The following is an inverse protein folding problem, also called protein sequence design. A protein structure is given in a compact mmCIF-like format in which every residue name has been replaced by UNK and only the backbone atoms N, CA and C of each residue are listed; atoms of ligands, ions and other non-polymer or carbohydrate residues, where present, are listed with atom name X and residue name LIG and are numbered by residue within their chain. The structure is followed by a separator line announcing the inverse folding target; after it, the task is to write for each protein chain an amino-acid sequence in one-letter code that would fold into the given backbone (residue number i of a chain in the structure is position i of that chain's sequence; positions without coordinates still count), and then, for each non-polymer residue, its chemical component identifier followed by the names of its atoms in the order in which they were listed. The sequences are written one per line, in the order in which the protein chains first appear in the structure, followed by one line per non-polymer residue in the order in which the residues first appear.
data_IF_805161912635
#
_entry.id   IF_805161912635
#
_cell.length_a   1.000
_cell.length_b   1.000
_cell.length_c   1.000
_cell.angle_alpha   90.00
_cell.angle_beta   90.00
_cell.angle_gamma   90.00
#
_symmetry.space_group_name_H-M   'P 1'
#
loop_
_entity.id
_entity.type
_entity.pdbx_description
1 polymer ?
#
# COMPACT_ATOMS: atom_id res chain seq x y z
N UNK A 1 -2.88 -17.62 -6.36
CA UNK A 1 -2.44 -16.52 -7.16
C UNK A 1 -0.78 -17.39 -7.72
N UNK A 2 -0.68 -16.95 -8.56
CA UNK A 2 0.40 -17.55 -9.72
C UNK A 2 2.04 -16.62 -9.10
N UNK A 3 2.81 -17.62 -9.27
CA UNK A 3 4.05 -17.11 -8.63
C UNK A 3 4.55 -15.78 -9.40
N UNK A 4 3.98 -15.88 -10.97
CA UNK A 4 4.32 -14.21 -11.25
C UNK A 4 3.61 -13.17 -10.59
N UNK A 5 2.30 -13.14 -10.61
CA UNK A 5 1.07 -12.29 -10.41
C UNK A 5 2.08 -11.92 -8.68
N UNK A 6 2.55 -12.94 -8.14
CA UNK A 6 3.04 -12.92 -6.60
C UNK A 6 4.15 -11.92 -6.70
N UNK A 7 5.36 -12.04 -7.26
CA UNK A 7 6.31 -11.27 -7.68
C UNK A 7 5.89 -10.04 -8.16
N UNK A 8 5.17 -9.64 -9.35
CA UNK A 8 4.76 -8.51 -9.32
C UNK A 8 3.87 -7.76 -8.39
N UNK A 9 3.39 -8.00 -7.64
CA UNK A 9 2.45 -7.58 -6.46
C UNK A 9 3.52 -7.18 -4.95
N UNK A 10 4.11 -8.26 -5.13
CA UNK A 10 5.43 -7.96 -3.91
C UNK A 10 6.45 -6.53 -4.58
N UNK A 11 6.71 -6.51 -6.00
CA UNK A 11 7.36 -5.52 -6.53
C UNK A 11 6.80 -3.73 -6.37
N UNK A 12 5.05 -4.19 -6.70
CA UNK A 12 4.83 -2.86 -6.46
C UNK A 12 4.40 -2.21 -5.17
N UNK A 13 4.22 -3.35 -4.06
CA UNK A 13 4.47 -3.29 -2.63
C UNK A 13 5.73 -2.55 -2.14
N UNK A 14 6.97 -3.21 -2.46
CA UNK A 14 8.38 -2.61 -2.80
C UNK A 14 8.27 -1.03 -3.00
N UNK A 15 7.37 -0.62 -4.16
CA UNK A 15 8.08 0.61 -5.16
C UNK A 15 7.32 1.54 -4.02
N UNK A 16 6.12 1.23 -3.49
CA UNK A 16 4.90 2.34 -2.84
C UNK A 16 6.22 2.55 -1.40
N UNK A 17 6.61 1.45 -0.51
CA UNK A 17 7.62 2.12 0.93
C UNK A 17 8.62 2.88 0.45
N UNK A 18 9.17 2.31 -1.04
CA UNK A 18 10.68 3.37 -1.16
C UNK A 18 9.87 4.65 -1.90
N UNK A 19 8.99 4.76 -2.43
CA UNK A 19 8.31 6.24 -2.49
C UNK A 19 8.26 6.65 -1.66
N UNK A 20 7.17 6.23 -0.65
CA UNK A 20 6.55 6.68 0.80
C UNK A 20 7.86 7.35 1.57
N UNK A 21 9.07 6.51 1.41
CA UNK A 21 10.12 6.67 2.42
C UNK A 21 10.82 8.03 2.04
N UNK A 22 10.75 8.44 0.83
CA UNK A 22 11.45 8.32 -0.24
C UNK A 22 11.06 9.98 -0.91
N UNK A 23 9.99 10.03 -0.83
CA UNK A 23 9.01 10.54 -2.15
C UNK A 23 9.60 12.52 -2.06
N UNK A 24 10.02 12.96 -1.09
CA UNK A 24 10.46 14.57 -0.90
C UNK A 24 11.42 14.42 -1.24
N UNK A 25 12.74 13.62 -1.99
CA UNK A 25 14.24 14.03 -2.62
C UNK A 25 13.62 13.51 -3.89
N UNK A 26 12.52 13.56 -4.33
CA UNK A 26 12.46 13.49 -5.46
C UNK A 26 11.53 14.69 -6.20
N UNK A 27 12.40 15.74 -7.42
CA UNK A 27 11.61 16.15 -8.64
C UNK A 27 10.31 15.69 -8.74
N UNK A 28 9.25 17.05 -9.03
CA UNK A 28 7.83 16.93 -9.20
C UNK A 28 8.19 16.04 -10.39
N UNK A 29 8.72 16.26 -11.59
CA UNK A 29 8.77 15.63 -12.94
C UNK A 29 9.59 14.27 -12.66
N UNK A 30 10.37 13.73 -11.66
CA UNK A 30 10.65 12.09 -11.51
C UNK A 30 9.65 11.90 -10.44
N UNK A 31 8.57 12.19 -10.12
CA UNK A 31 7.67 11.89 -9.28
C UNK A 31 6.47 11.01 -10.66
N UNK A 32 6.33 11.77 -11.57
CA UNK A 32 5.40 11.32 -12.94
C UNK A 32 6.07 10.05 -13.20
N UNK A 33 7.55 10.03 -13.70
CA UNK A 33 7.81 8.22 -13.86
C UNK A 33 7.47 7.72 -12.84
N UNK A 34 7.67 7.73 -11.69
CA UNK A 34 7.41 7.12 -10.81
C UNK A 34 5.95 6.46 -10.43
N UNK A 35 4.91 7.39 -10.80
CA UNK A 35 3.96 7.28 -11.07
C UNK A 35 3.46 6.29 -12.52
N UNK A 36 4.08 6.51 -13.32
CA UNK A 36 4.36 5.76 -14.47
C UNK A 36 4.31 4.11 -14.29
N UNK A 37 5.44 4.08 -13.23
CA UNK A 37 5.76 2.54 -12.86
C UNK A 37 5.05 2.26 -12.25
N UNK A 38 4.41 2.87 -10.74
CA UNK A 38 3.11 2.42 -10.61
C UNK A 38 1.83 1.44 -11.36
N UNK A 39 1.55 2.40 -12.38
CA UNK A 39 0.53 2.43 -13.07
C UNK A 39 1.15 1.17 -13.90
N UNK A 40 2.10 0.90 -14.52
CA UNK A 40 2.74 -0.41 -15.30
C UNK A 40 2.47 -1.00 -14.05
N UNK A 41 2.99 -1.84 -13.33
CA UNK A 41 2.82 -2.70 -12.40
C UNK A 41 1.44 -3.39 -12.12
N UNK A 42 0.26 -2.41 -11.72
CA UNK A 42 -1.26 -2.50 -11.39
C UNK A 42 -1.66 -2.92 -12.72
N UNK A 43 -1.20 -2.31 -14.49
CA UNK A 43 -1.27 -2.89 -15.69
C UNK A 43 -0.96 -4.27 -16.31
N UNK A 44 0.26 -5.05 -15.76
CA UNK A 44 0.58 -5.98 -15.51
C UNK A 44 -0.32 -6.95 -14.69
N UNK A 45 -0.63 -6.50 -13.53
CA UNK A 45 -1.52 -7.20 -12.38
C UNK A 45 -3.01 -7.60 -13.15
N UNK A 46 -3.36 -6.56 -13.61
CA UNK A 46 -4.46 -6.75 -14.49
C UNK A 46 -4.77 -7.82 -15.32
N UNK A 47 -3.43 -7.67 -16.23
CA UNK A 47 -3.51 -8.89 -17.37
C UNK A 47 -3.25 -10.36 -16.56
N UNK A 48 -2.56 -10.43 -15.46
CA UNK A 48 -2.48 -11.74 -14.93
C UNK A 48 -3.81 -12.09 -13.90
N UNK A 49 -5.11 -11.36 -14.60
CA UNK A 49 -6.34 -11.78 -13.74
C UNK A 49 -6.33 -10.99 -12.60
N UNK A 50 -5.28 -10.71 -11.77
CA UNK A 50 -5.23 -10.11 -10.33
C UNK A 50 -6.10 -8.87 -10.73
N UNK A 51 -7.14 -8.50 -9.17
CA UNK A 51 -7.46 -7.08 -9.02
C UNK A 51 -6.80 -6.45 -7.62
N UNK A 52 -6.66 -5.63 -7.57
CA UNK A 52 -6.49 -4.77 -6.65
C UNK A 52 -7.61 -3.81 -5.93
N UNK A 53 -8.16 -4.18 -4.36
CA UNK A 53 -8.79 -3.67 -3.48
C UNK A 53 -7.90 -2.91 -2.84
N UNK A 54 -8.35 -1.35 -2.03
CA UNK A 54 -7.82 -0.47 -1.57
C UNK A 54 -8.77 0.16 0.07
N UNK A 55 -8.46 0.13 0.81
CA UNK A 55 -8.82 0.90 1.81
C UNK A 55 -7.71 1.91 2.44
N UNK A 56 -8.74 2.49 2.94
CA UNK A 56 -7.84 4.05 3.78
C UNK A 56 -8.51 3.89 4.93
N UNK A 57 -7.24 4.20 6.32
CA UNK A 57 -7.91 4.34 7.67
C UNK A 57 -7.34 5.51 8.21
N UNK A 58 -7.50 6.68 9.23
CA UNK A 58 -6.62 7.25 9.87
C UNK A 58 -6.66 6.67 11.14
N UNK A 59 -5.36 6.35 11.69
CA UNK A 59 -5.17 5.63 12.69
C UNK A 59 -4.28 6.91 13.60
N UNK A 60 -4.56 6.66 14.93
CA UNK A 60 -3.58 8.04 16.10
C UNK A 60 -2.05 6.69 16.56
N UNK A 61 -0.98 7.48 16.19
CA UNK A 61 0.36 6.80 16.25
C UNK A 61 0.63 7.60 17.51
N UNK A 62 1.42 6.67 18.39
CA UNK A 62 2.24 7.16 19.53
C UNK A 62 2.86 5.97 20.38
N UNK A 63 3.31 6.10 21.52
CA UNK A 63 4.30 5.50 22.27
C UNK A 63 2.70 4.90 23.29
N UNK A 64 2.87 3.56 23.51
CA UNK A 64 2.22 2.61 24.39
C UNK A 64 2.23 3.14 26.20
N UNK A 65 2.54 3.88 26.41
CA UNK A 65 3.10 4.82 27.86
C UNK A 65 1.82 5.99 27.54
N UNK A 66 1.58 5.69 28.86
CA UNK A 66 0.60 6.55 29.46
C UNK A 66 0.83 8.11 29.44
N UNK A 67 0.43 9.28 28.86
CA UNK A 67 0.38 10.57 28.72
C UNK A 67 1.06 10.35 26.90
N UNK A 68 1.47 9.68 26.38
CA UNK A 68 1.92 10.43 25.33
C UNK A 68 1.04 11.22 24.11
N UNK A 69 1.67 11.87 23.48
CA UNK A 69 1.33 12.38 22.77
C UNK A 69 0.73 11.58 21.19
N UNK A 70 -0.78 11.47 20.77
CA UNK A 70 -0.60 10.78 19.50
C UNK A 70 -1.03 11.36 18.47
N UNK A 71 -0.43 10.92 17.54
CA UNK A 71 -0.38 11.98 16.17
C UNK A 71 -1.54 11.17 15.26
N UNK A 72 -2.52 11.80 14.19
CA UNK A 72 -2.66 11.39 13.26
C UNK A 72 -1.94 10.80 11.98
N UNK A 73 -2.13 9.79 11.41
CA UNK A 73 -1.48 9.70 10.49
C UNK A 73 -2.84 8.43 9.28
N UNK A 74 -2.55 8.38 8.23
CA UNK A 74 -3.59 7.83 7.11
C UNK A 74 -2.76 6.44 6.99
N UNK A 75 -3.56 5.29 6.74
CA UNK A 75 -3.14 3.91 6.36
C UNK A 75 -3.45 3.79 5.53
N UNK A 76 -2.67 3.29 4.16
CA UNK A 76 -3.68 2.59 2.97
C UNK A 76 -3.13 1.30 2.90
N UNK A 77 -4.27 0.52 2.32
CA UNK A 77 -3.83 -0.86 2.27
C UNK A 77 -4.00 -1.45 1.03
N UNK A 78 -3.71 -1.75 0.23
CA UNK A 78 -3.60 -2.76 -1.12
C UNK A 78 -3.55 -4.15 -0.94
N UNK A 79 -4.58 -4.71 -1.21
CA UNK A 79 -4.68 -6.38 -1.24
C UNK A 79 -5.13 -6.51 -2.74
N UNK A 80 -4.47 -7.66 -3.18
CA UNK A 80 -4.53 -7.67 -4.21
C UNK A 80 -5.38 -9.42 -4.35
N UNK A 81 -6.53 -9.61 -5.03
CA UNK A 81 -7.23 -11.06 -5.19
C UNK A 81 -7.07 -11.40 -6.66
N UNK A 82 -6.92 -12.50 -7.04
CA UNK A 82 -7.86 -12.93 -8.33
C UNK A 82 -8.95 -12.61 -8.82
N UNK A 83 -9.37 -11.87 -9.80
CA UNK A 83 -10.32 -11.20 -10.37
C UNK A 83 -11.64 -11.98 -10.59
N UNK A 84 -12.46 -11.32 -9.82
CA UNK A 84 -14.04 -11.74 -9.62
C UNK A 84 -14.47 -12.20 -8.00
N UNK A 85 -13.26 -12.50 -7.15
CA UNK A 85 -12.87 -12.79 -5.89
C UNK A 85 -12.45 -11.87 -4.85
N UNK A 86 -12.47 -10.77 -5.82
CA UNK A 86 -12.23 -9.44 -4.84
C UNK A 86 -13.36 -9.37 -3.32
N UNK A 87 -12.96 -9.20 -2.10
CA UNK A 87 -14.20 -8.95 -1.15
C UNK A 87 -14.41 -7.98 -1.41
N UNK A 88 -15.72 -6.92 -0.81
CA UNK A 88 -16.70 -6.21 -0.67
C UNK A 88 -16.35 -5.01 0.18
N UNK A 89 -15.59 -5.87 1.55
CA UNK A 89 -15.57 -5.58 2.41
C UNK A 89 -14.05 -5.72 3.01
N UNK A 90 -13.35 -4.76 3.54
CA UNK A 90 -11.88 -4.84 4.09
C UNK A 90 -12.18 -4.37 5.79
N UNK A 91 -12.10 -5.63 6.46
CA UNK A 91 -11.67 -5.53 7.99
C UNK A 91 -10.84 -5.23 8.03
N UNK A 92 -10.46 -4.33 9.04
CA UNK A 92 -9.17 -3.85 9.32
C UNK A 92 -8.77 -4.28 11.29
N UNK A 93 -7.69 -4.70 11.61
CA UNK A 93 -7.55 -4.64 13.21
C UNK A 93 -8.01 -3.29 13.39
N UNK A 94 -8.75 -2.96 15.05
CA UNK A 94 -9.16 -1.90 15.53
C UNK A 94 -7.90 -1.15 16.65
N UNK A 95 -6.61 -1.80 16.90
CA UNK A 95 -5.53 -1.14 16.77
C UNK A 95 -4.37 -1.78 16.41
N UNK A 96 -3.51 -0.85 16.11
CA UNK A 96 -1.60 -1.49 15.22
C UNK A 96 -0.98 -1.12 16.27
N UNK A 97 -0.34 -1.64 16.26
CA UNK A 97 1.38 -1.43 16.78
C UNK A 97 2.31 -1.25 15.95
N UNK A 98 2.60 -0.60 15.77
CA UNK A 98 3.87 -0.34 14.79
C UNK A 98 5.48 -0.72 15.51
N UNK A 99 5.94 -2.29 15.40
CA UNK A 99 6.55 -3.23 16.02
C UNK A 99 7.69 -2.04 15.25
N UNK A 100 8.94 -1.71 16.49
CA UNK A 100 10.25 -1.65 15.94
C UNK A 100 10.93 -2.56 15.73
#
# INVERSE_FOLDING_TARGET
MEREAAEDFAALTDLFREFRDCHDLYSEVEKLDIHEDFQGRIDRLVALQVSLRFAERSVLIGATTEGARRSPMKVAYVLAFPKGKEPTEISTARAMTIGV
#
